data_IF_207824919254
#
_entry.id   IF_207824919254
#
_cell.length_a   1.000
_cell.length_b   1.000
_cell.length_c   1.000
_cell.angle_alpha   90.00
_cell.angle_beta   90.00
_cell.angle_gamma   90.00
#
_symmetry.space_group_name_H-M   'P 1'
#
loop_
_entity.id
_entity.type
_entity.pdbx_description
1 polymer ?
#
# COMPACT_ATOMS: atom_id res chain seq x y z
N UNK A 1 2.16 8.82 7.90
CA UNK A 1 1.96 9.43 6.35
C UNK A 1 0.59 9.09 6.55
N UNK A 2 -0.17 10.26 5.59
CA UNK A 2 -1.25 10.49 5.96
C UNK A 2 -1.63 10.75 4.08
N UNK A 3 -3.04 10.75 3.51
CA UNK A 3 -3.69 11.38 2.53
C UNK A 3 -4.44 12.85 2.68
N UNK A 4 -4.46 14.20 2.45
CA UNK A 4 -5.07 15.18 2.68
C UNK A 4 -6.49 15.10 3.31
N UNK A 5 -6.51 15.97 3.94
CA UNK A 5 -7.85 15.76 5.05
C UNK A 5 -8.98 16.23 3.91
N UNK A 6 -10.26 15.59 3.61
CA UNK A 6 -11.49 15.83 2.77
C UNK A 6 -11.08 15.04 1.21
N UNK A 7 -9.87 14.12 1.32
CA UNK A 7 -9.51 13.91 -0.19
C UNK A 7 -10.46 12.37 -0.15
N UNK A 8 -11.05 11.91 -1.81
CA UNK A 8 -10.94 13.09 -2.66
C UNK A 8 -11.80 13.39 -2.57
N UNK A 9 -12.02 14.90 -3.58
CA UNK A 9 -12.77 15.58 -3.50
C UNK A 9 -14.30 14.98 -4.11
N UNK A 10 -15.40 15.12 -4.12
CA UNK A 10 -16.36 14.82 -4.86
C UNK A 10 -16.20 15.45 -6.20
N UNK A 11 -16.72 14.61 -6.96
CA UNK A 11 -16.87 14.81 -8.61
C UNK A 11 -17.62 16.19 -8.62
N UNK A 12 -16.95 17.08 -9.40
CA UNK A 12 -17.28 18.39 -10.03
C UNK A 12 -18.33 18.35 -10.94
N UNK A 13 -18.87 19.49 -11.25
CA UNK A 13 -20.48 19.38 -12.62
C UNK A 13 -20.20 19.06 -13.56
N UNK A 14 -18.71 18.99 -13.71
CA UNK A 14 -18.41 19.10 -15.64
C UNK A 14 -18.46 17.67 -15.68
N UNK A 15 -17.56 17.25 -14.73
CA UNK A 15 -16.88 15.05 -14.59
C UNK A 15 -18.46 14.67 -14.22
N UNK A 16 -19.18 15.05 -13.44
CA UNK A 16 -20.79 14.25 -13.59
C UNK A 16 -21.78 14.28 -14.84
N UNK A 17 -21.96 15.61 -15.63
CA UNK A 17 -22.04 15.65 -16.90
C UNK A 17 -21.20 14.59 -18.07
N UNK A 18 -20.18 14.54 -18.08
CA UNK A 18 -19.10 14.14 -19.17
C UNK A 18 -19.53 12.37 -18.63
N UNK A 19 -20.47 12.04 -17.52
CA UNK A 19 -20.31 10.49 -17.32
C UNK A 19 -21.39 10.20 -18.47
N UNK A 20 -22.39 11.10 -18.61
CA UNK A 20 -23.56 10.88 -19.61
C UNK A 20 -23.51 10.80 -20.81
N UNK A 21 -22.48 12.07 -21.38
CA UNK A 21 -21.88 11.81 -23.05
C UNK A 21 -20.91 10.55 -22.97
N UNK A 22 -21.74 9.63 -23.82
CA UNK A 22 -20.76 8.25 -24.35
C UNK A 22 -19.03 8.68 -24.76
N UNK A 23 -18.41 8.11 -24.72
CA UNK A 23 -16.87 8.15 -25.08
C UNK A 23 -16.26 9.61 -25.17
N UNK A 24 -16.39 10.79 -25.54
CA UNK A 24 -16.17 12.38 -25.42
C UNK A 24 -16.32 12.51 -23.84
N UNK A 25 -17.23 12.44 -23.25
CA UNK A 25 -18.02 12.88 -21.89
C UNK A 25 -16.79 11.85 -20.87
N UNK A 26 -16.78 10.87 -21.56
CA UNK A 26 -15.99 9.54 -20.58
C UNK A 26 -14.68 9.78 -20.85
N UNK A 27 -13.78 10.59 -21.62
CA UNK A 27 -12.62 10.86 -22.38
C UNK A 27 -12.10 11.79 -20.86
N UNK A 28 -12.98 13.14 -21.05
CA UNK A 28 -12.86 14.44 -20.44
C UNK A 28 -13.12 13.77 -19.11
N UNK A 29 -14.17 13.24 -18.75
CA UNK A 29 -14.72 12.52 -16.77
C UNK A 29 -13.28 12.05 -16.72
N UNK A 30 -13.02 10.99 -17.20
CA UNK A 30 -11.35 10.29 -16.65
C UNK A 30 -10.22 11.36 -16.56
N UNK A 31 -10.13 12.06 -17.67
CA UNK A 31 -9.01 13.08 -17.43
C UNK A 31 -9.40 14.08 -15.81
N UNK A 32 -10.59 14.17 -15.73
CA UNK A 32 -10.78 15.40 -14.85
C UNK A 32 -10.79 14.46 -13.38
N UNK A 33 -10.99 13.32 -13.33
CA UNK A 33 -11.14 12.31 -12.41
C UNK A 33 -10.03 12.13 -12.18
N UNK A 34 -9.11 11.67 -12.94
CA UNK A 34 -7.25 11.38 -12.90
C UNK A 34 -6.19 12.25 -12.19
N UNK A 35 -7.39 14.07 -12.54
CA UNK A 35 -6.39 15.13 -12.45
C UNK A 35 -6.73 15.52 -10.76
N UNK A 36 -8.06 14.99 -10.23
CA UNK A 36 -8.55 15.41 -9.05
C UNK A 36 -8.09 14.13 -8.32
N UNK A 37 -8.29 13.17 -8.40
CA UNK A 37 -7.26 12.20 -7.58
C UNK A 37 -6.00 11.62 -7.46
N UNK A 38 -5.33 11.19 -8.52
CA UNK A 38 -4.30 11.18 -8.39
C UNK A 38 -2.73 12.28 -8.12
N UNK A 39 -3.14 13.79 -8.67
CA UNK A 39 -1.84 14.42 -8.78
C UNK A 39 -1.84 15.45 -7.31
N UNK A 40 -3.32 15.61 -6.66
CA UNK A 40 -3.03 16.46 -5.30
C UNK A 40 -2.74 15.35 -4.38
N UNK A 41 -2.91 14.35 -4.17
CA UNK A 41 -3.02 12.96 -2.86
C UNK A 41 -1.38 12.80 -3.56
N UNK A 42 -0.77 12.45 -4.73
CA UNK A 42 0.82 12.13 -4.44
C UNK A 42 1.78 13.11 -4.57
N UNK A 43 0.91 14.84 -4.95
CA UNK A 43 2.35 15.42 -5.13
C UNK A 43 2.04 15.57 -2.92
N UNK A 44 0.85 15.54 -2.38
CA UNK A 44 1.29 15.50 -1.07
C UNK A 44 1.91 14.39 -0.03
N UNK A 45 1.88 13.03 -1.12
CA UNK A 45 2.52 12.25 0.04
C UNK A 45 3.47 12.03 -0.21
N UNK A 46 4.32 12.61 -1.63
CA UNK A 46 5.74 12.50 -2.15
C UNK A 46 6.31 13.59 -1.26
N UNK A 47 5.58 14.87 -1.14
CA UNK A 47 6.23 15.81 -0.16
C UNK A 47 6.64 15.23 1.04
N UNK A 48 5.76 14.62 1.59
CA UNK A 48 5.69 13.92 3.25
C UNK A 48 7.08 12.32 2.57
N UNK A 49 7.59 11.79 1.84
CA UNK A 49 8.79 11.34 1.30
C UNK A 49 9.44 11.82 1.76
N UNK A 50 9.86 13.26 0.95
CA UNK A 50 10.80 13.94 0.67
C UNK A 50 11.33 14.27 2.03
N UNK A 51 10.45 14.61 3.34
CA UNK A 51 10.89 14.70 4.54
C UNK A 51 11.61 13.40 4.92
N UNK A 52 11.67 12.48 4.43
CA UNK A 52 11.98 10.87 5.14
C UNK A 52 13.63 10.58 4.20
N UNK A 53 15.06 10.89 4.92
CA UNK A 53 16.31 10.49 3.78
C UNK A 53 16.61 8.91 4.39
N UNK A 54 16.41 8.75 5.44
CA UNK A 54 16.48 7.06 6.15
C UNK A 54 15.09 7.05 7.09
N UNK A 55 15.14 5.53 6.98
CA UNK A 55 14.44 4.67 8.63
C UNK A 55 15.02 4.27 9.18
N UNK A 56 15.05 5.14 10.27
CA UNK A 56 16.56 4.29 11.71
C UNK A 56 15.96 2.79 12.12
N UNK A 57 16.65 2.32 12.30
CA UNK A 57 16.56 0.24 12.85
C UNK A 57 15.89 0.40 13.80
N UNK A 58 15.63 1.45 14.89
CA UNK A 58 15.05 0.97 16.02
C UNK A 58 13.47 1.81 15.64
N UNK A 59 13.05 2.27 14.50
CA UNK A 59 12.00 2.19 14.04
C UNK A 59 10.81 1.18 14.40
N UNK A 60 11.97 -0.13 14.19
CA UNK A 60 11.82 -1.78 13.79
C UNK A 60 11.90 -1.89 15.56
N UNK A 61 12.14 -1.49 16.75
CA UNK A 61 12.35 -1.90 17.93
C UNK A 61 14.05 -2.94 18.00
N UNK A 62 14.15 -2.44 17.11
CA UNK A 62 16.00 -3.59 16.65
C UNK A 62 15.35 -4.46 16.51
N UNK A 63 14.38 -5.18 15.91
CA UNK A 63 14.16 -6.62 15.87
C UNK A 63 14.60 -6.77 14.47
N UNK A 64 15.52 -7.76 13.86
CA UNK A 64 16.14 -8.11 13.23
C UNK A 64 15.53 -8.78 12.28
N UNK A 65 14.23 -9.70 12.51
CA UNK A 65 13.34 -10.74 11.51
C UNK A 65 12.26 -9.39 11.37
N UNK A 66 11.64 -8.35 12.03
CA UNK A 66 10.61 -7.45 11.74
C UNK A 66 11.20 -6.84 10.31
N UNK A 67 12.44 -6.14 10.39
CA UNK A 67 13.06 -5.22 9.49
C UNK A 67 13.48 -6.39 8.83
N UNK A 68 14.44 -7.27 8.13
CA UNK A 68 14.38 -8.07 7.06
C UNK A 68 12.96 -8.66 6.15
N UNK A 69 11.53 -8.89 6.79
CA UNK A 69 10.52 -8.38 6.69
C UNK A 69 9.76 -7.52 5.80
N UNK A 70 9.89 -6.43 6.75
CA UNK A 70 9.97 -5.61 6.02
C UNK A 70 10.64 -4.75 4.65
N UNK A 71 11.67 -5.04 4.94
CA UNK A 71 12.89 -4.81 3.47
C UNK A 71 12.29 -5.76 2.54
N UNK A 72 11.89 -6.53 2.85
CA UNK A 72 10.86 -7.69 1.78
C UNK A 72 9.81 -7.11 1.22
N UNK A 73 9.24 -6.24 2.11
CA UNK A 73 7.55 -5.81 1.73
C UNK A 73 7.85 -5.04 1.05
N UNK A 74 8.46 -3.77 1.25
CA UNK A 74 9.43 -2.57 0.42
C UNK A 74 9.72 -3.18 -0.45
N UNK A 75 10.75 -4.00 -0.73
CA UNK A 75 11.39 -4.17 -2.38
C UNK A 75 10.53 -4.45 -2.85
N UNK A 76 8.78 -5.39 -2.50
CA UNK A 76 8.42 -6.06 -3.38
C UNK A 76 7.31 -4.28 -4.24
N UNK A 77 7.35 -3.55 -3.21
CA UNK A 77 6.12 -2.37 -3.79
C UNK A 77 7.36 -1.80 -4.50
N UNK A 78 8.30 -1.56 -4.13
CA UNK A 78 9.61 -0.49 -5.06
C UNK A 78 9.31 -1.61 -6.64
N UNK A 79 9.44 -2.89 -6.57
CA UNK A 79 9.18 -3.59 -8.17
C UNK A 79 8.18 -3.18 -8.63
N UNK A 80 7.12 -3.20 -8.10
CA UNK A 80 5.39 -3.03 -8.33
C UNK A 80 4.72 -1.79 -9.20
N UNK A 81 5.21 -0.53 -7.84
CA UNK A 81 5.13 0.61 -8.23
C UNK A 81 6.23 1.45 -8.43
N UNK A 82 7.09 1.12 -8.32
CA UNK A 82 8.19 2.28 -8.34
C UNK A 82 8.16 3.35 -7.98
N UNK A 83 8.66 3.04 -6.16
CA UNK A 83 8.38 3.62 -5.25
C UNK A 83 9.68 4.51 -5.28
N UNK A 84 10.26 5.42 -5.82
CA UNK A 84 11.78 5.97 -5.88
C UNK A 84 12.22 6.22 -4.41
N UNK A 85 11.52 6.72 -3.31
CA UNK A 85 12.17 6.79 -1.90
C UNK A 85 11.40 6.01 -1.04
N UNK A 86 11.55 4.50 -0.54
CA UNK A 86 10.58 3.47 0.02
C UNK A 86 10.98 3.80 1.75
N UNK A 87 10.84 4.81 1.95
CA UNK A 87 11.61 4.90 3.69
C UNK A 87 10.36 4.97 4.33
N UNK A 88 9.59 3.90 4.92
CA UNK A 88 8.33 3.51 5.22
C UNK A 88 8.63 2.97 6.83
N UNK A 89 7.90 3.36 7.96
CA UNK A 89 8.34 3.40 9.04
C UNK A 89 7.31 2.28 8.83
N UNK A 90 6.79 1.69 10.49
CA UNK A 90 6.16 0.54 10.96
C UNK A 90 4.15 1.19 10.98
N UNK A 91 3.99 2.37 11.86
CA UNK A 91 3.57 3.13 11.43
C UNK A 91 2.77 3.99 10.25
N UNK A 92 3.21 3.74 9.28
CA UNK A 92 2.71 4.19 8.11
C UNK A 92 1.50 3.40 7.39
N UNK A 93 0.50 4.33 6.65
CA UNK A 93 -1.01 3.42 5.93
C UNK A 93 -0.13 2.23 5.46
N UNK A 94 -0.57 1.22 5.49
CA UNK A 94 -0.38 0.01 3.97
C UNK A 94 -0.89 0.08 3.20
N UNK A 95 -1.98 1.25 2.95
CA UNK A 95 -3.63 1.46 1.80
C UNK A 95 -2.38 2.53 0.57
N UNK A 96 -1.26 3.48 1.72
CA UNK A 96 -0.37 4.22 0.88
C UNK A 96 1.22 3.60 0.31
N UNK A 97 1.48 2.55 0.88
CA UNK A 97 2.15 2.15 0.57
C UNK A 97 2.05 1.02 -0.94
N UNK A 98 1.06 0.57 -0.55
CA UNK A 98 0.84 -0.38 -1.89
C UNK A 98 -0.13 0.06 -2.82
N UNK A 99 -0.45 1.88 -2.79
CA UNK A 99 -0.71 2.73 -3.93
C UNK A 99 -2.55 2.61 -4.15
N UNK A 100 -3.16 2.04 -3.06
CA UNK A 100 -4.95 1.36 -3.22
C UNK A 100 -5.15 1.98 -3.80
N UNK A 101 -5.39 3.47 -3.95
CA UNK A 101 -6.40 4.50 -3.92
C UNK A 101 -6.15 5.16 -5.33
N UNK A 102 -5.40 4.69 -6.21
CA UNK A 102 -4.96 5.56 -7.49
C UNK A 102 -5.41 3.85 -8.43
N UNK A 103 -5.40 3.21 -8.40
CA UNK A 103 -5.89 2.20 -9.03
C UNK A 103 -5.61 1.85 -10.90
N UNK A 104 -4.01 1.44 -10.75
CA UNK A 104 -3.26 1.20 -12.17
C UNK A 104 -3.37 -0.37 -12.41
N UNK A 105 -3.64 -1.37 -11.44
CA UNK A 105 -3.58 -2.35 -10.82
C UNK A 105 -1.81 -2.90 -10.50
N UNK A 106 -1.22 -1.88 -10.22
CA UNK A 106 0.23 -2.18 -9.56
C UNK A 106 0.26 -2.38 -8.08
N UNK A 107 -0.87 -1.91 -7.21
CA UNK A 107 -1.00 -2.62 -6.31
C UNK A 107 -1.70 -4.26 -5.90
N UNK A 108 -2.17 -4.82 -7.19
CA UNK A 108 -2.44 -6.55 -6.95
C UNK A 108 -0.97 -6.91 -7.23
N UNK A 109 0.24 -6.32 -8.31
CA UNK A 109 1.33 -6.58 -8.23
C UNK A 109 2.19 -6.90 -7.42
N UNK A 110 2.24 -5.46 -6.98
CA UNK A 110 2.87 -5.70 -5.11
C UNK A 110 2.19 -6.84 -4.28
N UNK A 111 0.88 -7.04 -3.65
CA UNK A 111 0.80 -8.26 -3.09
C UNK A 111 0.82 -9.54 -3.39
N UNK A 112 1.07 -9.88 -4.58
CA UNK A 112 1.52 -11.17 -5.37
C UNK A 112 2.28 -11.26 -4.81
N UNK A 113 3.91 -10.14 -5.36
CA UNK A 113 5.52 -10.00 -4.84
C UNK A 113 5.40 -10.90 -3.26
N UNK A 114 4.78 -9.89 -2.44
CA UNK A 114 4.54 -10.36 -1.00
C UNK A 114 3.90 -11.63 -0.97
N UNK A 115 2.98 -12.22 -1.41
CA UNK A 115 2.12 -13.09 -0.63
C UNK A 115 3.42 -14.50 -1.37
N UNK A 116 4.23 -14.00 -2.88
CA UNK A 116 5.12 -14.80 -2.93
C UNK A 116 6.30 -15.29 -2.09
N UNK A 117 6.59 -14.25 -1.67
CA UNK A 117 7.76 -14.04 -0.81
C UNK A 117 7.66 -14.77 0.48
N UNK A 118 6.61 -15.07 1.20
CA UNK A 118 6.14 -14.86 2.46
C UNK A 118 5.42 -16.20 2.37
N UNK A 119 5.38 -17.13 1.10
CA UNK A 119 4.98 -18.04 1.20
C UNK A 119 3.23 -18.35 1.86
N UNK A 120 2.54 -17.12 1.55
CA UNK A 120 1.55 -16.88 2.40
C UNK A 120 0.07 -16.25 1.77
N UNK A 121 -0.70 -16.22 2.39
CA UNK A 121 -1.64 -15.62 1.41
C UNK A 121 -2.18 -14.09 2.30
N UNK A 122 -2.30 -12.98 1.65
CA UNK A 122 -2.83 -11.62 2.40
C UNK A 122 -4.04 -11.30 1.92
N UNK A 123 -4.44 -11.55 0.79
CA UNK A 123 -5.93 -11.31 0.47
C UNK A 123 -6.66 -12.57 0.42
N UNK A 124 -7.31 -12.77 0.99
CA UNK A 124 -8.41 -14.45 0.91
C UNK A 124 -9.32 -13.60 0.58
N UNK A 125 -9.92 -12.40 0.47
CA UNK A 125 -11.27 -12.06 -0.19
C UNK A 125 -10.75 -10.08 -0.77
N UNK A 126 -12.02 -9.82 -2.05
CA UNK A 126 -11.81 -8.69 -2.09
C UNK A 126 -12.11 -7.76 -0.73
N UNK A 127 -12.97 -8.14 0.01
CA UNK A 127 -13.13 -7.21 1.29
C UNK A 127 -11.78 -7.03 1.79
N UNK A 128 -10.85 -7.57 2.19
CA UNK A 128 -9.65 -7.38 2.78
C UNK A 128 -8.75 -5.88 2.69
N UNK A 129 -8.53 -5.94 1.19
CA UNK A 129 -8.02 -4.20 0.64
C UNK A 129 -9.11 -3.21 1.41
N UNK A 130 -10.42 -3.57 1.27
CA UNK A 130 -11.39 -2.52 1.54
C UNK A 130 -11.51 -2.32 3.73
N UNK A 131 -10.84 -3.32 4.38
CA UNK A 131 -10.72 -3.25 5.74
C UNK A 131 -9.44 -2.98 5.65
N UNK A 132 -7.91 -2.91 4.68
CA UNK A 132 -7.11 -2.19 5.10
C UNK A 132 -6.99 -0.66 5.16
N UNK A 133 -8.12 0.00 3.73
CA UNK A 133 -8.23 0.94 4.00
C UNK A 133 -9.09 1.80 4.77
N UNK A 134 -10.21 0.80 5.76
CA UNK A 134 -11.17 1.77 6.48
C UNK A 134 -10.52 1.10 7.91
N UNK A 135 -9.74 0.20 8.14
CA UNK A 135 -9.03 0.39 9.35
C UNK A 135 -8.12 1.30 9.85
N UNK A 136 -7.57 1.33 8.87
CA UNK A 136 -6.17 2.17 8.77
C UNK A 136 -5.14 1.22 9.23
N UNK A 137 -4.88 -0.15 8.49
CA UNK A 137 -3.72 -0.88 8.58
C UNK A 137 -2.69 -0.41 8.60
N UNK A 138 -1.68 -0.42 9.63
CA UNK A 138 -0.58 0.38 9.69
C UNK A 138 0.40 -1.48 9.09
N UNK A 139 1.59 -0.35 8.17
CA UNK A 139 2.69 -1.65 7.87
C UNK A 139 3.62 -2.68 8.37
N UNK A 140 3.43 -2.10 9.99
CA UNK A 140 3.86 -3.00 11.05
C UNK A 140 3.15 -4.04 11.31
N UNK A 141 1.55 -4.27 11.18
CA UNK A 141 0.54 -4.96 11.28
C UNK A 141 0.87 -5.95 10.35
N UNK A 142 0.92 -5.52 9.26
CA UNK A 142 0.65 -6.24 7.67
C UNK A 142 2.39 -7.17 7.95
N UNK A 143 3.47 -6.44 7.87
CA UNK A 143 4.64 -7.48 8.78
C UNK A 143 4.36 -8.28 9.84
N UNK A 144 3.97 -8.05 10.75
CA UNK A 144 3.83 -8.79 11.64
C UNK A 144 2.36 -9.87 11.69
N UNK A 145 1.67 -10.03 10.74
CA UNK A 145 0.92 -10.80 9.97
C UNK A 145 1.67 -11.57 9.11
N UNK A 146 2.15 -11.09 8.13
CA UNK A 146 3.05 -12.00 7.18
C UNK A 146 4.17 -13.28 8.28
N UNK A 147 4.38 -12.57 9.02
CA UNK A 147 5.42 -12.99 9.83
C UNK A 147 5.05 -14.43 10.47
N UNK A 148 4.04 -13.93 11.06
CA UNK A 148 3.08 -14.79 11.92
C UNK A 148 2.28 -16.30 11.23
N UNK A 149 2.39 -15.82 9.79
CA UNK A 149 1.45 -16.94 8.81
C UNK A 149 2.50 -17.51 8.14
N UNK A 150 3.77 -17.06 7.61
CA UNK A 150 4.80 -16.98 6.63
C UNK A 150 5.40 -18.52 7.21
N UNK A 151 5.40 -19.74 6.60
CA UNK A 151 6.57 -20.87 6.81
C UNK A 151 7.91 -20.64 6.61
N UNK A 152 8.32 -19.76 6.24
CA UNK A 152 9.61 -19.30 5.79
C UNK A 152 10.10 -18.01 7.62
N UNK A 153 8.91 -17.98 8.32
CA UNK A 153 9.38 -17.38 9.55
C UNK A 153 8.62 -18.01 10.53
N UNK A 154 8.08 -18.90 10.76
CA UNK A 154 7.48 -20.01 11.48
C UNK A 154 8.88 -20.56 11.98
N UNK A 155 8.86 -20.41 13.82
CA UNK A 155 9.83 -21.58 14.09
C UNK A 155 10.01 -23.02 13.73
N UNK A 156 10.97 -23.02 13.22
CA UNK A 156 11.25 -24.54 13.05
C UNK A 156 11.30 -25.56 14.42
N UNK A 157 9.95 -25.71 15.36
CA UNK A 157 9.81 -26.49 15.88
C UNK A 157 9.97 -28.10 15.16
N UNK A 158 10.94 -28.58 15.59
CA UNK A 158 11.05 -30.25 15.55
C UNK A 158 9.58 -30.70 16.43
N UNK A 159 9.24 -31.25 15.46
CA UNK A 159 7.49 -32.05 16.07
C UNK A 159 7.93 -33.10 17.31
N UNK A 160 7.73 -32.61 18.58
CA UNK A 160 7.57 -33.30 19.74
C UNK A 160 6.61 -34.82 19.48
N UNK A 161 7.40 -35.57 18.88
CA UNK A 161 6.75 -37.03 18.90
C UNK A 161 6.78 -37.10 20.37
N UNK A 162 5.18 -37.50 20.57
CA UNK A 162 4.78 -38.17 21.67
C UNK A 162 3.73 -39.52 21.12
#
# INVERSE_FOLDING_TARGET
MHYPEGWPEPPGLVEKIGRWIPVVGWIVAAALEYRRLKRPAWDFIDAQMDQRTHVPDSAWDDDEMRIEAANVVVDACVEAIGWDRPYFIPEDPFEIMIELRTGDCCELDAVFRIERAFETRLMHSENDTTRWITEGTTFGEIVDQLIANSPKYAPRYPSSTT
#
